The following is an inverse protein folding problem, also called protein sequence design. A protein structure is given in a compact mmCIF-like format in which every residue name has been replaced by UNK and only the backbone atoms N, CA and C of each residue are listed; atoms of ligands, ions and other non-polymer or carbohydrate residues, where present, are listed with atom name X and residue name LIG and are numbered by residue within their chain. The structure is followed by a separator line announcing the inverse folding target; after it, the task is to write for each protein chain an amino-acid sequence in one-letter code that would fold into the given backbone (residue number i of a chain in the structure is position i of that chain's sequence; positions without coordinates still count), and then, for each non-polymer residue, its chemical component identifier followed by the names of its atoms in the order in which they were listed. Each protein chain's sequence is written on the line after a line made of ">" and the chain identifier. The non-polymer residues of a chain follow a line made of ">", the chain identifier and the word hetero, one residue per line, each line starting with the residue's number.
data_IF_229410030989
#
_entry.id   IF_229410030989
#
_cell.length_a   1.000
_cell.length_b   1.000
_cell.length_c   1.000
_cell.angle_alpha   90.00
_cell.angle_beta   90.00
_cell.angle_gamma   90.00
#
_symmetry.space_group_name_H-M   'P 1'
#
loop_
_entity.id
_entity.type
_entity.pdbx_description
1 polymer ?
#
# COMPACT_ATOMS: atom_id res chain seq x y z
N UNK A 1 15.17 4.08 -5.98
CA UNK A 1 15.43 2.88 -4.12
C UNK A 1 15.35 1.38 -5.16
N UNK A 2 15.61 0.52 -4.13
CA UNK A 2 15.67 -0.84 -4.41
C UNK A 2 14.31 -1.95 -3.98
N UNK A 3 13.76 -1.22 -3.45
CA UNK A 3 12.60 -1.83 -2.73
C UNK A 3 11.52 -2.38 -3.62
N UNK A 4 10.73 -3.26 -3.37
CA UNK A 4 9.42 -3.46 -4.14
C UNK A 4 8.05 -2.67 -3.54
N UNK A 5 7.00 -1.99 -4.12
CA UNK A 5 5.77 -1.79 -3.60
C UNK A 5 4.63 -2.60 -3.76
N UNK A 6 3.89 -2.47 -3.14
CA UNK A 6 2.41 -2.91 -3.04
C UNK A 6 1.09 -2.22 -2.67
N UNK A 7 0.61 -1.56 -3.88
CA UNK A 7 -0.48 -0.76 -3.22
C UNK A 7 -1.95 -1.93 -3.81
N UNK A 8 -2.46 -2.28 -1.85
CA UNK A 8 -3.63 -3.32 -1.75
C UNK A 8 -4.56 -1.58 -2.07
N UNK A 9 -5.14 -1.43 -2.92
CA UNK A 9 -6.67 -0.96 -3.83
C UNK A 9 -6.01 0.25 -5.05
N UNK A 10 -6.14 0.08 -5.82
CA UNK A 10 -6.37 0.52 -6.71
C UNK A 10 -6.92 2.10 -7.36
N UNK A 11 -7.95 2.63 -6.35
CA UNK A 11 -8.68 3.76 -5.75
C UNK A 11 -7.91 4.99 -6.19
N UNK A 12 -8.28 6.37 -6.41
CA UNK A 12 -8.20 7.50 -6.81
C UNK A 12 -6.86 7.71 -5.54
N UNK A 13 -6.41 7.13 -4.41
CA UNK A 13 -5.66 7.56 -3.47
C UNK A 13 -4.63 6.56 -3.96
N UNK A 14 -4.87 5.29 -4.25
CA UNK A 14 -3.63 4.26 -4.32
C UNK A 14 -3.31 4.54 -5.91
N UNK A 15 -3.60 5.28 -6.44
CA UNK A 15 -2.62 5.54 -8.17
C UNK A 15 -2.31 6.72 -7.76
N UNK A 16 -2.62 7.83 -6.96
CA UNK A 16 -2.19 9.03 -6.63
C UNK A 16 -0.99 8.79 -6.05
N UNK A 17 -0.72 7.73 -5.22
CA UNK A 17 0.56 7.69 -4.42
C UNK A 17 1.57 6.82 -5.48
N UNK A 18 1.08 5.91 -6.15
CA UNK A 18 1.70 5.23 -7.29
C UNK A 18 2.31 6.59 -8.26
N UNK A 19 1.95 7.56 -8.65
CA UNK A 19 1.90 8.34 -9.61
C UNK A 19 3.04 9.33 -8.93
N UNK A 20 2.59 9.93 -7.64
CA UNK A 20 4.00 10.44 -6.57
C UNK A 20 4.98 10.02 -6.07
N UNK A 21 5.10 8.29 -6.77
CA UNK A 21 6.39 8.24 -6.19
C UNK A 21 7.03 7.77 -7.50
N UNK A 22 6.29 7.72 -8.57
CA UNK A 22 6.74 7.79 -9.90
C UNK A 22 8.02 9.35 -10.49
N UNK A 23 6.60 10.55 -10.09
CA UNK A 23 6.90 11.47 -10.85
C UNK A 23 8.31 12.40 -9.33
N UNK A 24 8.04 12.00 -8.79
CA UNK A 24 9.53 12.08 -7.39
C UNK A 24 10.99 11.61 -8.24
N UNK A 25 10.71 10.63 -8.62
CA UNK A 25 11.74 9.79 -8.81
C UNK A 25 12.29 8.69 -7.94
N UNK A 26 11.22 8.53 -7.18
CA UNK A 26 11.82 7.54 -5.86
C UNK A 26 11.96 6.60 -6.24
N UNK A 27 10.77 5.94 -6.94
CA UNK A 27 10.84 4.38 -7.51
C UNK A 27 10.59 4.23 -8.93
N UNK A 28 11.09 3.37 -9.48
CA UNK A 28 10.67 3.09 -10.56
C UNK A 28 9.25 2.50 -10.79
N UNK A 29 9.01 1.99 -11.94
CA UNK A 29 7.31 2.02 -12.24
C UNK A 29 7.18 0.54 -12.30
N UNK A 30 8.31 -0.24 -12.53
CA UNK A 30 8.70 -1.29 -12.43
C UNK A 30 8.59 -2.32 -10.71
N UNK A 31 8.89 -1.35 -10.46
CA UNK A 31 8.91 -2.14 -8.88
C UNK A 31 7.76 -1.39 -8.05
N UNK A 32 6.36 -0.89 -8.91
CA UNK A 32 5.48 -0.57 -7.95
C UNK A 32 4.52 -1.79 -8.72
N UNK A 33 3.46 -2.29 -7.43
CA UNK A 33 2.58 -3.24 -8.47
C UNK A 33 1.46 -2.68 -7.28
N UNK A 34 -0.35 -2.48 -7.99
CA UNK A 34 -0.65 -2.02 -7.66
C UNK A 34 -2.52 -3.31 -8.03
N UNK A 35 -2.92 -3.20 -7.02
CA UNK A 35 -4.17 -4.25 -7.12
C UNK A 35 -5.46 -3.58 -7.06
N UNK A 36 -6.53 -4.29 -7.99
CA UNK A 36 -8.22 -3.96 -8.59
C UNK A 36 -8.76 -5.00 -8.53
N UNK A 37 -9.48 -5.12 -8.19
CA UNK A 37 -10.92 -6.60 -8.78
C UNK A 37 -11.20 -6.04 -10.27
N UNK A 38 -11.27 -4.73 -10.80
CA UNK A 38 -11.50 -4.68 -11.61
C UNK A 38 -9.63 -3.49 -12.27
N UNK A 39 -8.78 -4.52 -13.15
CA UNK A 39 -7.88 -3.98 -13.48
C UNK A 39 -7.59 -3.25 -15.00
N UNK A 40 -8.61 -3.26 -15.79
CA UNK A 40 -9.32 -2.57 -16.77
C UNK A 40 -9.32 -1.34 -16.28
N UNK A 41 -9.43 -0.30 -15.58
CA UNK A 41 -9.36 0.64 -14.58
C UNK A 41 -8.36 1.27 -14.56
N UNK A 42 -7.10 0.58 -14.38
CA UNK A 42 -5.60 0.95 -14.86
C UNK A 42 -4.45 0.97 -15.78
N UNK A 43 -5.28 0.80 -16.68
CA UNK A 43 -4.44 1.12 -17.79
C UNK A 43 -3.74 2.56 -17.99
N UNK A 44 -4.16 3.54 -17.41
CA UNK A 44 -3.29 4.50 -17.55
C UNK A 44 -2.09 4.49 -17.04
N UNK A 45 -1.86 3.60 -15.45
CA UNK A 45 -0.60 3.87 -14.54
C UNK A 45 -0.21 2.31 -15.28
N UNK A 46 -0.59 1.50 -15.59
CA UNK A 46 -0.28 0.05 -16.39
C UNK A 46 0.62 1.09 -17.23
N UNK A 47 0.14 1.81 -18.41
CA UNK A 47 1.29 2.39 -19.47
C UNK A 47 2.19 2.68 -19.37
N UNK A 48 2.87 3.42 -18.09
CA UNK A 48 3.71 4.06 -17.03
C UNK A 48 4.47 2.57 -16.86
N UNK A 49 4.33 1.69 -16.93
CA UNK A 49 5.28 0.22 -16.69
C UNK A 49 5.00 -0.23 -15.20
N UNK A 50 3.83 0.82 -14.29
CA UNK A 50 3.42 -0.53 -13.53
C UNK A 50 2.86 -1.26 -13.21
N UNK A 51 3.17 -2.42 -12.51
CA UNK A 51 2.43 -3.37 -12.70
C UNK A 51 1.10 -3.83 -11.71
N UNK A 52 0.31 -4.19 -12.49
CA UNK A 52 -1.58 -4.14 -12.26
C UNK A 52 -1.68 -5.52 -11.62
N UNK A 53 -2.69 -6.26 -11.15
CA UNK A 53 -2.87 -7.54 -10.70
C UNK A 53 -4.50 -7.49 -9.98
N UNK A 54 -5.13 -8.70 -9.95
CA UNK A 54 -6.38 -9.16 -9.20
C UNK A 54 -6.00 -9.59 -7.77
N UNK A 55 -4.44 -10.23 -7.64
CA UNK A 55 -4.67 -11.24 -7.06
C UNK A 55 -3.92 -10.46 -5.53
N UNK A 56 -3.87 -9.93 -4.48
CA UNK A 56 -3.43 -9.90 -3.23
C UNK A 56 -2.47 -10.27 -2.54
N UNK A 57 -2.24 -11.55 -2.99
CA UNK A 57 -1.34 -12.30 -2.62
C UNK A 57 -0.14 -12.69 -3.23
N UNK A 58 0.03 -12.20 -4.48
CA UNK A 58 0.70 -12.23 -5.62
C UNK A 58 1.60 -10.54 -5.39
N UNK A 59 0.91 -9.28 -5.16
CA UNK A 59 1.09 -8.38 -5.14
C UNK A 59 1.95 -8.68 -3.51
N UNK A 60 1.90 -9.13 -2.63
CA UNK A 60 2.40 -9.21 -1.25
C UNK A 60 3.57 -9.54 -1.71
N UNK A 61 3.24 -10.98 -1.97
CA UNK A 61 4.46 -12.04 -2.41
C UNK A 61 6.28 -11.21 -3.20
N UNK A 62 5.99 -10.36 -4.03
CA UNK A 62 6.40 -8.89 -4.71
C UNK A 62 6.64 -8.00 -4.05
N UNK A 63 6.28 -7.58 -3.08
CA UNK A 63 6.77 -6.84 -2.08
C UNK A 63 7.78 -6.70 -1.00
N UNK A 64 8.47 -5.14 -0.15
CA UNK A 64 8.53 -5.63 0.34
C UNK A 64 7.98 -4.25 1.13
N UNK A 65 7.15 -3.17 0.35
CA UNK A 65 6.34 -2.49 1.45
C UNK A 65 4.91 -2.75 0.70
N UNK A 66 4.06 -2.75 1.84
CA UNK A 66 2.78 -2.88 1.38
C UNK A 66 1.45 -1.82 1.96
N UNK A 67 1.07 -0.99 0.80
CA UNK A 67 0.77 0.03 1.10
C UNK A 67 -1.18 -0.34 0.98
N UNK A 68 -2.12 -0.34 2.25
CA UNK A 68 -3.21 -0.48 2.34
C UNK A 68 -3.67 0.98 1.90
N UNK A 69 -4.36 1.39 0.89
CA UNK A 69 -5.29 2.24 -0.27
C UNK A 69 -7.19 1.80 -0.73
N UNK A 70 -7.75 0.61 0.86
CA UNK A 70 -8.79 0.44 0.52
C UNK A 70 -9.36 1.14 1.09
N UNK A 71 -11.23 0.95 0.92
CA UNK A 71 -11.95 1.29 1.98
C UNK A 71 -11.73 1.05 3.54
N UNK A 72 -12.17 2.11 4.75
CA UNK A 72 -12.35 1.33 5.94
C UNK A 72 -12.84 0.16 6.69
N UNK A 73 -14.12 -0.46 5.61
CA UNK A 73 -14.99 -0.98 6.43
C UNK A 73 -14.33 -2.44 4.87
N UNK A 74 -13.64 -2.38 4.14
CA UNK A 74 -12.72 -3.85 3.58
C UNK A 74 -11.31 -3.86 4.29
N UNK A 75 -10.99 -3.33 5.06
CA UNK A 75 -9.59 -3.29 5.68
C UNK A 75 -9.60 -5.00 5.98
N UNK A 76 -10.07 -4.92 6.65
CA UNK A 76 -9.70 -6.53 7.66
C UNK A 76 -10.13 -7.59 6.87
N UNK A 77 -11.19 -7.64 5.81
CA UNK A 77 -11.48 -9.41 5.04
C UNK A 77 -10.03 -8.81 4.20
N UNK A 78 -9.93 -8.06 3.44
CA UNK A 78 -8.63 -7.38 2.61
C UNK A 78 -7.32 -7.83 3.16
N UNK A 79 -7.24 -7.51 4.03
CA UNK A 79 -5.74 -8.21 5.87
C UNK A 79 -5.46 -9.35 5.74
N UNK A 80 -6.91 -10.31 6.01
CA UNK A 80 -7.26 -11.53 6.41
C UNK A 80 -7.12 -12.27 5.57
N UNK A 81 -7.24 -11.96 3.76
CA UNK A 81 -7.17 -12.36 2.63
C UNK A 81 -5.70 -13.10 2.14
N UNK A 82 -4.50 -12.09 2.79
CA UNK A 82 -3.55 -11.96 2.26
C UNK A 82 -2.45 -12.46 4.07
N UNK A 83 -2.67 -12.39 4.70
CA UNK A 83 -1.75 -12.19 6.04
C UNK A 83 -1.14 -13.73 5.92
N UNK A 84 -1.54 -14.69 5.56
CA UNK A 84 -0.52 -16.03 5.42
C UNK A 84 1.18 -15.62 4.47
N UNK A 85 0.77 -15.18 3.17
CA UNK A 85 1.99 -14.10 3.20
C UNK A 85 2.83 -12.76 3.43
N UNK A 86 2.27 -12.42 4.88
CA UNK A 86 2.91 -11.76 5.56
C UNK A 86 4.23 -12.55 6.53
N UNK A 87 4.99 -11.66 6.03
CA UNK A 87 6.65 -11.99 6.87
C UNK A 87 7.24 -10.41 7.92
N UNK A 88 7.24 -10.52 9.19
CA UNK A 88 7.75 -9.06 9.71
C UNK A 88 9.17 -9.21 9.77
N UNK A 89 9.67 -9.93 9.50
CA UNK A 89 11.26 -9.61 8.52
C UNK A 89 11.37 -8.76 7.87
N UNK A 90 10.77 -9.17 6.53
CA UNK A 90 10.34 -8.41 5.35
C UNK A 90 9.77 -7.59 5.11
N UNK A 91 8.08 -7.98 5.31
CA UNK A 91 7.89 -6.70 5.26
C UNK A 91 7.47 -5.45 5.74
N UNK A 92 6.96 -4.51 5.85
CA UNK A 92 6.20 -3.17 6.40
C UNK A 92 4.84 -3.15 5.84
N UNK A 93 3.73 -2.92 6.63
CA UNK A 93 2.49 -2.38 6.64
C UNK A 93 2.64 -1.03 6.55
N UNK A 94 1.96 -0.43 5.50
CA UNK A 94 1.58 0.86 5.35
C UNK A 94 -0.14 1.49 5.27
N UNK A 95 -0.71 1.66 6.53
CA UNK A 95 -1.77 1.92 5.99
C UNK A 95 -2.46 3.62 5.71
N UNK A 96 -2.91 3.63 5.04
CA UNK A 96 -3.52 4.96 4.34
C UNK A 96 -5.02 5.32 4.92
N UNK A 97 -5.65 4.71 5.24
CA UNK A 97 -7.23 4.20 5.80
C UNK A 97 -7.33 4.75 7.17
N UNK A 98 -8.19 5.76 6.58
CA UNK A 98 -8.70 6.70 7.80
C UNK A 98 -9.83 5.50 9.05
N UNK A 99 -9.78 6.25 9.59
CA UNK A 99 -10.85 5.27 11.09
C UNK A 99 -10.36 4.09 11.52
N UNK A 100 -9.08 3.24 10.91
CA UNK A 100 -8.38 2.10 11.94
C UNK A 100 -6.98 2.36 12.49
N UNK A 101 -7.65 1.98 13.57
CA UNK A 101 -6.02 2.21 14.65
C UNK A 101 -5.11 0.97 14.49
N UNK A 102 -3.50 1.21 14.48
CA UNK A 102 -2.77 0.41 14.96
C UNK A 102 -2.74 -0.79 15.25
N UNK A 103 -3.53 -0.84 16.61
CA UNK A 103 -3.90 -1.73 17.08
C UNK A 103 -4.67 -2.47 17.10
N UNK A 104 -5.64 -2.15 16.25
CA UNK A 104 -6.55 -3.25 15.04
C UNK A 104 -5.84 -4.02 14.22
N UNK A 105 -5.52 -3.07 13.51
CA UNK A 105 -4.42 -3.74 12.47
C UNK A 105 -3.65 -4.81 13.03
N UNK A 106 -2.64 -4.89 14.35
CA UNK A 106 -2.37 -5.55 14.96
C UNK A 106 -2.61 -6.83 15.43
N UNK A 107 -3.98 -6.80 15.83
CA UNK A 107 -4.47 -8.15 15.99
C UNK A 107 -4.99 -8.85 15.29
N UNK A 108 -5.04 -8.59 13.82
CA UNK A 108 -5.13 -9.08 12.56
C UNK A 108 -4.06 -9.84 11.84
N UNK A 109 -2.68 -9.05 11.76
CA UNK A 109 -1.36 -9.59 11.13
C UNK A 109 -0.33 -10.46 12.09
N UNK A 110 -0.38 -9.79 13.38
CA UNK A 110 0.68 -10.06 14.34
C UNK A 110 0.91 -9.12 15.09
N UNK A 111 1.29 -9.12 16.59
CA UNK A 111 1.90 -8.49 17.20
C UNK A 111 3.44 -7.77 16.87
N UNK A 112 4.17 -8.77 16.19
CA UNK A 112 5.15 -8.01 15.59
C UNK A 112 5.91 -7.49 14.28
N UNK A 113 4.25 -7.76 13.59
CA UNK A 113 4.26 -7.18 12.13
C UNK A 113 4.58 -5.44 12.10
N UNK A 114 5.91 -4.86 11.67
CA UNK A 114 5.97 -3.38 11.15
C UNK A 114 4.70 -3.20 10.58
N UNK A 115 4.21 -1.74 10.77
CA UNK A 115 2.93 -1.02 10.76
C UNK A 115 3.48 0.15 10.83
N UNK A 116 2.88 1.06 9.80
CA UNK A 116 3.34 2.52 9.86
C UNK A 116 1.42 3.16 9.59
N UNK A 117 1.27 4.02 9.85
CA UNK A 117 -0.50 4.53 9.82
C UNK A 117 0.29 5.93 9.15
N UNK A 118 0.17 6.16 7.89
CA UNK A 118 0.13 7.49 7.21
C UNK A 118 -1.24 8.42 6.74
N UNK A 119 -1.54 9.29 7.19
CA UNK A 119 -2.82 9.88 7.14
C UNK A 119 -2.47 11.43 5.79
N UNK A 120 -2.90 10.76 4.77
CA UNK A 120 -3.01 11.94 3.75
C UNK A 120 -3.86 12.91 3.78
N UNK A 121 -3.96 14.01 2.96
CA UNK A 121 -4.95 14.87 3.05
C UNK A 121 -5.48 14.33 1.24
N UNK A 122 -6.77 14.74 0.69
CA UNK A 122 -6.88 14.97 -0.84
C UNK A 122 -5.91 15.90 -1.63
N UNK A 123 -5.14 16.80 -1.22
CA UNK A 123 -3.89 17.52 -1.86
C UNK A 123 -2.84 16.40 -2.21
N UNK A 124 -3.07 15.13 -2.21
CA UNK A 124 -2.12 13.70 -2.37
C UNK A 124 -1.88 13.45 -4.37
N UNK A 125 -3.60 14.14 -5.01
CA UNK A 125 -3.36 13.92 -6.50
C UNK A 125 -2.65 15.22 -7.14
N UNK A 126 -2.24 16.50 -6.67
CA UNK A 126 -1.60 17.20 -6.56
C UNK A 126 0.16 17.62 -6.31
N UNK A 127 0.29 16.36 -5.13
CA UNK A 127 1.73 16.01 -4.63
C UNK A 127 2.13 17.36 -3.73
N UNK A 128 0.79 17.61 -3.20
CA UNK A 128 0.97 18.98 -2.00
C UNK A 128 0.43 18.34 -0.44
N UNK A 129 0.45 17.16 -0.90
CA UNK A 129 -0.29 16.55 0.56
C UNK A 129 0.25 17.00 2.10
N UNK A 130 -0.05 17.29 3.13
CA UNK A 130 0.37 17.27 4.82
C UNK A 130 -0.32 15.76 5.13
N UNK A 131 0.71 15.22 5.44
CA UNK A 131 0.93 13.50 5.98
C UNK A 131 1.18 13.61 7.39
N UNK A 132 0.18 12.80 8.08
CA UNK A 132 0.72 12.58 9.45
C UNK A 132 1.14 11.54 9.32
N UNK A 133 1.89 11.09 10.32
CA UNK A 133 2.26 9.35 10.64
C UNK A 133 2.53 8.90 11.81
N UNK A 134 2.48 7.75 11.76
CA UNK A 134 2.70 6.91 13.38
C UNK A 134 3.04 6.06 12.96
N UNK A 135 4.07 5.04 13.47
CA UNK A 135 5.12 3.46 13.53
C UNK A 135 4.66 2.85 14.70
N UNK A 136 4.58 2.08 14.40
CA UNK A 136 4.95 0.68 15.10
C UNK A 136 5.59 -0.39 14.75
N UNK A 137 6.87 -0.98 15.68
CA UNK A 137 7.79 -2.13 15.79
C UNK A 137 8.46 -2.01 13.73
N UNK A 138 8.73 -0.59 13.76
CA UNK A 138 8.78 -0.22 12.30
C UNK A 138 11.05 -0.34 12.54
N UNK A 139 11.50 -1.22 12.12
CA UNK A 139 13.04 -1.11 12.10
C UNK A 139 13.70 0.67 11.25
N UNK A 140 14.65 0.87 11.85
CA UNK A 140 15.33 2.48 11.51
C UNK A 140 16.11 2.33 10.22
#
# INVERSE_FOLDING_TARGET
>A
MNKKIAIIGGGNLGVAIAEGLIKSGFSLPEHIIITKRNIKTLTDIESKGVLVTSDNNEAVRYADLVILAVKPFQIKEVVLGFKDELQSTRHTLVSVVTGVLIKDMREWVGADMPIVRAMPNTAIAIQESMTCISSHNTPQ
#
